data_IF_364152258917
#
_entry.id   IF_364152258917
#
_cell.length_a   1.000
_cell.length_b   1.000
_cell.length_c   1.000
_cell.angle_alpha   90.00
_cell.angle_beta   90.00
_cell.angle_gamma   90.00
#
_symmetry.space_group_name_H-M   'P 1'
#
loop_
_entity.id
_entity.type
_entity.pdbx_description
1 polymer ?
#
# COMPACT_ATOMS: atom_id res chain seq x y z
N UNK A 1 -21.55 -3.71 -48.25
CA UNK A 1 -20.56 -3.45 -46.80
C UNK A 1 -22.04 -4.36 -46.44
N UNK A 2 -21.95 -5.64 -46.39
CA UNK A 2 -22.20 -6.86 -46.05
C UNK A 2 -22.95 -7.23 -44.98
N UNK A 3 -24.43 -7.72 -45.51
CA UNK A 3 -25.24 -8.04 -45.00
C UNK A 3 -25.25 -9.37 -43.45
N UNK A 4 -23.90 -10.21 -44.18
CA UNK A 4 -23.19 -10.99 -43.34
C UNK A 4 -22.79 -10.34 -41.48
N UNK A 5 -21.98 -8.63 -42.23
CA UNK A 5 -21.52 -8.05 -40.74
C UNK A 5 -22.31 -7.83 -40.04
N UNK A 6 -23.72 -7.36 -40.09
CA UNK A 6 -24.90 -6.93 -39.44
C UNK A 6 -25.37 -8.27 -38.58
N UNK A 7 -25.91 -9.36 -39.09
CA UNK A 7 -26.01 -10.67 -38.94
C UNK A 7 -24.85 -11.40 -37.48
N UNK A 8 -23.81 -11.35 -38.13
CA UNK A 8 -22.50 -11.28 -36.89
C UNK A 8 -22.96 -10.37 -35.87
N UNK A 9 -23.03 -9.38 -36.29
CA UNK A 9 -22.87 -7.79 -34.72
C UNK A 9 -24.31 -8.51 -33.87
N UNK A 10 -25.45 -8.69 -34.56
CA UNK A 10 -26.67 -9.51 -33.58
C UNK A 10 -26.29 -10.34 -32.82
N UNK A 11 -25.75 -11.38 -34.17
CA UNK A 11 -25.87 -12.82 -32.65
C UNK A 11 -24.75 -12.54 -31.58
N UNK A 12 -23.88 -11.81 -31.97
CA UNK A 12 -22.91 -11.50 -30.76
C UNK A 12 -23.64 -10.87 -29.48
N UNK A 13 -24.05 -9.78 -29.81
CA UNK A 13 -24.85 -9.27 -29.02
C UNK A 13 -26.12 -9.82 -27.89
N UNK A 14 -26.69 -10.60 -28.82
CA UNK A 14 -27.84 -11.83 -28.21
C UNK A 14 -26.55 -13.06 -27.09
N UNK A 15 -25.39 -12.82 -27.51
CA UNK A 15 -24.41 -14.33 -26.86
C UNK A 15 -24.24 -13.40 -25.33
N UNK A 16 -24.02 -12.53 -25.33
CA UNK A 16 -23.47 -11.64 -23.90
C UNK A 16 -24.58 -10.93 -23.09
N UNK A 17 -26.13 -11.26 -23.93
CA UNK A 17 -27.10 -10.82 -23.23
C UNK A 17 -27.63 -12.06 -22.21
N UNK A 18 -27.08 -13.11 -22.70
CA UNK A 18 -27.64 -14.89 -22.15
C UNK A 18 -26.81 -15.04 -20.94
N UNK A 19 -25.65 -14.42 -20.93
CA UNK A 19 -25.07 -14.90 -19.70
C UNK A 19 -25.30 -14.45 -17.93
N UNK A 20 -25.62 -15.14 -17.36
CA UNK A 20 -26.21 -14.97 -16.26
C UNK A 20 -25.15 -14.13 -15.18
N UNK A 21 -25.28 -13.13 -14.91
CA UNK A 21 -24.54 -12.49 -13.83
C UNK A 21 -24.76 -13.15 -12.55
N UNK A 22 -23.58 -14.01 -11.99
CA UNK A 22 -24.34 -14.51 -10.64
C UNK A 22 -23.69 -13.73 -10.10
N UNK A 23 -24.74 -13.29 -8.15
CA UNK A 23 -23.96 -12.13 -7.56
C UNK A 23 -23.36 -13.13 -6.54
N UNK A 24 -22.01 -11.91 -7.17
CA UNK A 24 -21.06 -12.41 -5.95
C UNK A 24 -21.57 -12.17 -4.49
N UNK A 25 -21.28 -13.29 -3.59
CA UNK A 25 -22.56 -13.21 -2.19
C UNK A 25 -20.80 -12.80 -1.77
N UNK A 26 -20.78 -11.43 -0.90
CA UNK A 26 -20.27 -11.86 0.03
C UNK A 26 -20.08 -12.58 1.18
N UNK A 27 -18.66 -12.44 1.57
CA UNK A 27 -18.35 -12.89 2.43
C UNK A 27 -18.84 -12.67 4.26
N UNK A 28 -19.74 -13.54 4.75
CA UNK A 28 -20.60 -12.97 5.82
C UNK A 28 -19.13 -12.87 7.11
N UNK A 29 -18.76 -12.25 7.83
CA UNK A 29 -17.66 -11.60 8.73
C UNK A 29 -18.70 -12.16 9.77
N UNK A 30 -18.45 -13.34 10.90
CA UNK A 30 -19.02 -14.29 11.67
C UNK A 30 -18.12 -15.28 11.99
N UNK A 31 -17.24 -14.63 12.87
CA UNK A 31 -16.08 -15.81 13.47
C UNK A 31 -14.62 -15.43 13.83
N UNK A 32 -14.38 -13.73 14.20
CA UNK A 32 -13.02 -14.09 15.17
C UNK A 32 -13.06 -13.25 16.45
N UNK A 33 -14.05 -14.32 16.89
CA UNK A 33 -13.91 -14.06 18.58
C UNK A 33 -12.99 -14.81 18.95
N UNK A 34 -12.35 -14.20 19.55
CA UNK A 34 -11.38 -14.92 20.80
C UNK A 34 -9.66 -15.08 20.54
N UNK A 35 -9.04 -13.84 20.28
CA UNK A 35 -7.22 -13.62 19.73
C UNK A 35 -7.54 -11.94 20.21
N UNK A 36 -7.00 -11.74 21.32
CA UNK A 36 -6.20 -10.65 22.01
C UNK A 36 -4.71 -11.21 21.53
N UNK A 37 -4.59 -11.04 20.14
CA UNK A 37 -3.09 -10.75 20.14
C UNK A 37 -2.24 -9.49 20.68
N UNK A 38 -1.45 -9.55 21.78
CA UNK A 38 -0.35 -8.65 21.80
C UNK A 38 0.02 -7.84 21.40
N UNK A 39 -0.39 -6.73 21.10
CA UNK A 39 0.65 -5.81 19.64
C UNK A 39 2.01 -5.88 20.18
N UNK A 40 2.99 -7.06 19.28
CA UNK A 40 4.23 -6.89 19.90
C UNK A 40 4.40 -6.52 18.11
N UNK A 41 3.74 -5.37 17.90
CA UNK A 41 4.33 -4.68 16.64
C UNK A 41 5.32 -3.36 17.10
N UNK A 42 6.16 -3.20 17.73
CA UNK A 42 6.48 -2.20 18.71
C UNK A 42 7.56 -1.43 18.23
N UNK A 43 8.94 -2.00 18.28
CA UNK A 43 9.93 -1.48 17.82
C UNK A 43 11.02 -2.24 17.00
N UNK A 44 11.00 -2.90 16.12
CA UNK A 44 11.68 -4.11 15.19
C UNK A 44 11.92 -3.54 14.02
N UNK A 45 10.82 -2.98 13.52
CA UNK A 45 10.60 -1.87 12.32
C UNK A 45 11.15 -0.59 12.26
N UNK A 46 11.45 0.27 13.38
CA UNK A 46 11.74 1.71 13.54
C UNK A 46 12.55 2.01 12.74
N UNK A 47 12.78 2.66 11.80
CA UNK A 47 13.98 3.42 10.98
C UNK A 47 14.18 4.59 11.99
N UNK A 48 16.05 4.45 12.21
CA UNK A 48 16.27 4.74 13.16
C UNK A 48 17.36 6.25 12.51
N UNK A 49 17.91 5.90 11.34
CA UNK A 49 18.60 6.61 10.34
C UNK A 49 18.66 6.40 9.40
N UNK A 50 18.31 7.31 7.54
CA UNK A 50 18.66 6.51 6.84
C UNK A 50 20.33 7.19 6.25
N UNK A 51 20.55 6.72 5.04
CA UNK A 51 21.76 7.97 4.53
C UNK A 51 21.43 8.81 4.27
N UNK A 52 22.30 10.30 4.27
CA UNK A 52 22.17 11.35 3.88
C UNK A 52 20.54 12.12 4.09
N UNK A 53 19.83 11.36 5.70
CA UNK A 53 18.90 11.77 5.94
C UNK A 53 18.50 13.11 6.90
N UNK A 54 18.39 14.34 6.62
CA UNK A 54 18.26 14.93 7.44
C UNK A 54 17.43 14.59 8.78
N UNK A 55 17.81 15.52 9.55
CA UNK A 55 17.01 15.20 11.35
C UNK A 55 15.25 15.58 11.29
N UNK A 56 14.82 14.85 11.59
CA UNK A 56 13.47 14.58 11.68
C UNK A 56 12.35 14.46 13.15
N UNK A 57 11.50 15.01 12.93
CA UNK A 57 10.47 15.21 14.20
C UNK A 57 9.66 14.16 14.25
N UNK A 58 9.30 13.23 13.72
CA UNK A 58 8.14 11.70 13.58
C UNK A 58 8.72 10.78 13.18
N UNK A 59 8.37 9.45 13.34
CA UNK A 59 8.93 8.25 13.49
C UNK A 59 8.33 7.70 12.32
N UNK A 60 9.07 6.64 11.99
CA UNK A 60 9.45 5.97 10.44
C UNK A 60 9.88 4.71 10.92
N UNK A 61 8.53 3.77 9.72
CA UNK A 61 8.78 2.23 10.26
C UNK A 61 8.87 1.66 9.07
N UNK A 62 9.71 0.72 8.60
CA UNK A 62 10.07 -0.11 7.57
C UNK A 62 10.30 -1.77 8.06
N UNK A 63 9.49 -2.84 7.18
CA UNK A 63 9.46 -3.68 7.46
C UNK A 63 8.45 -4.44 6.37
N UNK A 64 8.09 -5.98 6.38
CA UNK A 64 7.79 -6.97 6.09
C UNK A 64 6.42 -7.67 6.71
N UNK A 65 5.15 -7.81 5.90
CA UNK A 65 3.93 -8.05 6.34
C UNK A 65 3.68 -9.70 5.30
N UNK A 66 4.08 -10.93 6.07
CA UNK A 66 3.58 -11.79 5.21
C UNK A 66 2.02 -12.24 5.13
N UNK A 67 1.90 -12.34 3.86
CA UNK A 67 0.51 -12.24 3.21
C UNK A 67 0.14 -13.83 2.77
N UNK A 68 1.41 -14.71 2.89
CA UNK A 68 1.09 -16.26 1.95
C UNK A 68 2.20 -16.53 2.68
N UNK A 69 1.83 -17.40 4.12
CA UNK A 69 3.23 -17.94 3.93
C UNK A 69 3.60 -19.49 3.55
N UNK A 70 2.34 -19.91 2.86
CA UNK A 70 2.75 -21.30 2.35
C UNK A 70 3.69 -21.05 1.23
N UNK A 71 3.35 -19.83 0.43
CA UNK A 71 4.30 -19.31 -0.79
C UNK A 71 5.18 -18.48 -0.43
N UNK A 72 5.48 -18.63 0.70
CA UNK A 72 6.59 -17.61 0.76
C UNK A 72 5.89 -16.02 0.43
N UNK A 73 4.92 -15.71 0.50
CA UNK A 73 4.93 -14.40 0.20
C UNK A 73 4.98 -12.95 1.45
N UNK A 74 5.60 -11.98 1.01
CA UNK A 74 5.63 -10.79 2.28
C UNK A 74 5.42 -9.99 1.17
N UNK A 75 4.55 -8.42 1.61
CA UNK A 75 4.79 -6.82 1.05
C UNK A 75 5.71 -6.22 2.06
N UNK A 76 6.41 -5.67 1.75
CA UNK A 76 6.93 -4.48 2.13
C UNK A 76 6.11 -3.06 2.02
N UNK A 77 6.64 -2.61 3.30
CA UNK A 77 5.80 -0.96 3.84
C UNK A 77 6.95 -1.03 4.60
N UNK A 78 6.32 1.00 3.86
CA UNK A 78 7.16 1.73 4.51
C UNK A 78 6.30 2.87 5.46
N UNK A 79 5.98 3.16 6.80
CA UNK A 79 5.45 3.66 6.97
C UNK A 79 6.25 4.83 7.89
N UNK A 80 5.45 6.18 7.91
CA UNK A 80 5.79 7.83 8.34
C UNK A 80 4.35 8.13 9.51
N UNK A 81 4.82 8.36 10.88
CA UNK A 81 3.53 8.49 11.27
C UNK A 81 3.66 10.51 10.88
N UNK A 82 2.07 10.72 11.28
CA UNK A 82 2.06 12.06 11.49
C UNK A 82 3.17 12.83 11.82
N UNK A 83 3.46 14.21 11.02
CA UNK A 83 4.03 15.06 11.87
C UNK A 83 3.31 16.24 12.99
N UNK A 84 2.01 15.42 13.34
CA UNK A 84 1.35 16.80 14.04
C UNK A 84 0.41 15.60 14.78
N UNK A 85 0.37 15.21 15.98
CA UNK A 85 -0.93 14.56 16.58
C UNK A 85 -1.00 13.60 16.06
N UNK A 86 0.23 11.94 15.85
CA UNK A 86 0.25 11.54 15.46
C UNK A 86 -1.33 9.98 15.47
N UNK A 87 -1.57 10.44 16.98
CA UNK A 87 -2.45 9.26 17.68
C UNK A 87 -3.60 10.02 17.39
N UNK A 88 -3.86 11.29 16.74
CA UNK A 88 -5.51 12.17 16.29
C UNK A 88 -5.69 11.66 14.75
N UNK A 89 -4.47 11.13 13.91
CA UNK A 89 -4.62 10.91 12.40
C UNK A 89 -5.26 9.55 11.78
N UNK A 90 -6.07 9.97 11.02
CA UNK A 90 -6.81 8.62 10.00
C UNK A 90 -5.73 7.77 9.75
N UNK A 91 -5.80 6.39 9.69
CA UNK A 91 -5.19 5.76 8.79
C UNK A 91 -5.04 5.64 7.30
N UNK A 92 -4.34 6.00 6.33
CA UNK A 92 -4.17 5.85 4.93
C UNK A 92 -3.23 5.22 4.34
N UNK A 93 -3.66 4.21 3.80
CA UNK A 93 -2.96 3.01 2.70
C UNK A 93 -2.67 3.75 0.67
N UNK A 94 -1.71 3.95 0.74
CA UNK A 94 -1.12 4.24 -0.60
C UNK A 94 -0.60 3.37 -1.29
N UNK A 95 -1.04 2.89 -2.30
CA UNK A 95 -0.82 1.89 -3.63
C UNK A 95 -0.77 2.55 -4.86
N UNK A 96 0.41 2.62 -5.34
CA UNK A 96 0.69 2.93 -6.63
C UNK A 96 -0.25 1.76 -7.64
N UNK A 97 -0.68 2.12 -8.76
CA UNK A 97 -1.55 1.43 -9.70
C UNK A 97 -0.58 0.83 -10.91
N UNK A 98 -0.94 0.44 -11.98
CA UNK A 98 -0.06 -0.31 -13.13
C UNK A 98 0.31 -1.60 -12.58
N UNK A 99 0.70 -2.80 -12.94
CA UNK A 99 1.21 -4.01 -13.01
C UNK A 99 2.48 -3.73 -13.04
N UNK A 100 3.16 -4.14 -11.50
CA UNK A 100 4.62 -3.96 -10.91
C UNK A 100 5.12 -2.72 -10.45
N UNK A 101 4.41 -1.80 -10.46
CA UNK A 101 5.11 -0.34 -10.44
C UNK A 101 5.19 -0.29 -8.40
N UNK A 102 6.46 0.02 -7.88
CA UNK A 102 6.78 0.24 -6.88
C UNK A 102 5.92 1.23 -6.04
N UNK A 103 4.91 1.50 -5.06
CA UNK A 103 4.32 2.35 -4.00
C UNK A 103 5.56 3.07 -3.22
N UNK A 104 6.71 2.37 -2.84
CA UNK A 104 7.89 2.82 -2.38
C UNK A 104 8.38 3.63 -3.18
N UNK A 105 9.17 3.13 -4.30
CA UNK A 105 10.06 4.10 -5.17
C UNK A 105 9.39 4.56 -6.19
N UNK A 106 8.35 4.87 -6.23
CA UNK A 106 7.29 6.02 -7.00
C UNK A 106 6.70 6.93 -6.10
N UNK A 107 5.72 6.48 -5.48
CA UNK A 107 4.76 7.28 -4.48
C UNK A 107 5.77 7.87 -3.34
N UNK A 108 6.26 7.03 -2.68
CA UNK A 108 7.04 7.49 -1.14
C UNK A 108 8.26 8.76 -1.55
N UNK A 109 8.69 8.35 -2.29
CA UNK A 109 10.27 9.36 -2.76
C UNK A 109 10.17 9.73 -4.51
N UNK A 110 9.12 9.76 -4.61
CA UNK A 110 8.91 11.08 -5.75
C UNK A 110 7.55 11.76 -5.51
N UNK A 111 6.63 11.13 -5.02
CA UNK A 111 5.03 11.84 -4.90
C UNK A 111 5.41 12.22 -3.75
N UNK A 112 4.36 11.57 -2.57
CA UNK A 112 3.78 12.19 -1.76
C UNK A 112 4.32 11.84 0.09
N UNK A 113 5.63 11.07 0.14
CA UNK A 113 6.06 10.81 1.26
C UNK A 113 7.15 11.72 1.71
N UNK A 114 7.53 11.80 2.66
CA UNK A 114 8.32 13.09 3.78
C UNK A 114 10.01 13.12 2.73
N UNK A 115 10.17 12.09 1.80
CA UNK A 115 11.44 12.46 1.52
C UNK A 115 11.79 12.03 -0.30
N UNK A 116 12.43 13.03 -0.87
CA UNK A 116 12.00 12.82 -2.31
C UNK A 116 13.52 12.65 -2.39
N UNK A 117 13.84 11.46 -3.57
CA UNK A 117 15.42 11.28 -3.57
C UNK A 117 15.76 11.95 -4.76
N UNK A 118 16.80 12.47 -5.11
CA UNK A 118 17.35 13.29 -5.56
C UNK A 118 17.67 12.89 -6.84
N UNK A 119 17.89 13.80 -8.11
CA UNK A 119 17.89 13.02 -9.61
C UNK A 119 18.66 12.05 -9.82
N UNK A 120 20.30 12.77 -9.16
CA UNK A 120 21.07 11.63 -9.11
C UNK A 120 21.14 10.29 -8.02
N UNK A 121 20.45 10.03 -7.13
CA UNK A 121 19.70 9.04 -6.37
C UNK A 121 20.54 9.04 -5.16
N UNK A 122 22.08 9.97 -5.38
CA UNK A 122 23.00 10.45 -4.27
C UNK A 122 22.25 10.68 -2.74
N UNK A 123 21.23 11.00 -2.72
CA UNK A 123 20.73 11.37 -1.38
C UNK A 123 19.46 11.82 -1.35
N UNK A 124 18.30 12.28 -0.26
CA UNK A 124 17.02 12.27 0.28
C UNK A 124 17.22 14.16 0.72
N UNK A 125 15.96 14.56 0.28
CA UNK A 125 15.71 15.87 0.31
C UNK A 125 14.03 15.74 1.30
N UNK A 126 14.33 16.73 2.10
CA UNK A 126 12.62 16.99 2.70
C UNK A 126 11.56 17.54 1.70
N UNK A 127 10.68 16.72 1.53
CA UNK A 127 9.35 16.83 0.68
C UNK A 127 8.18 17.98 1.76
N UNK A 128 8.44 19.28 1.16
CA UNK A 128 7.60 20.42 1.68
C UNK A 128 6.10 19.97 2.06
N UNK A 129 5.61 19.26 0.86
CA UNK A 129 3.84 19.15 0.78
C UNK A 129 3.69 17.31 0.76
N UNK A 130 4.74 17.04 2.03
CA UNK A 130 4.42 15.65 2.42
C UNK A 130 3.21 15.13 2.91
N UNK A 131 2.46 13.84 2.93
CA UNK A 131 1.22 13.72 2.78
C UNK A 131 1.05 13.03 4.31
N UNK A 132 2.00 13.31 5.07
CA UNK A 132 2.57 13.27 6.30
C UNK A 132 2.60 14.38 7.61
N UNK A 133 2.31 15.27 6.69
CA UNK A 133 1.97 16.61 7.16
C UNK A 133 1.05 17.35 7.81
N UNK A 134 -0.13 16.49 6.57
CA UNK A 134 -1.91 16.36 7.17
C UNK A 134 -2.25 15.95 5.63
N UNK A 135 -3.33 15.53 6.53
CA UNK A 135 -5.10 16.15 6.24
C UNK A 135 -5.34 15.86 7.45
N UNK A 136 -6.34 17.38 7.69
CA UNK A 136 -7.11 17.72 9.24
C UNK A 136 -8.31 16.72 8.61
N UNK A 137 -8.34 15.61 9.57
CA UNK A 137 -9.52 14.76 9.90
C UNK A 137 -10.01 14.44 11.59
N UNK A 138 -10.98 15.46 11.85
CA UNK A 138 -11.10 14.69 13.49
C UNK A 138 -11.58 13.19 13.06
N UNK A 139 -11.06 12.31 13.65
CA UNK A 139 -11.95 10.64 14.10
C UNK A 139 -11.07 10.20 15.46
N UNK A 140 -11.31 9.66 16.22
CA UNK A 140 -10.81 9.21 17.34
C UNK A 140 -10.64 7.77 17.11
N UNK A 141 -8.75 7.72 17.80
CA UNK A 141 -8.15 6.88 17.34
C UNK A 141 -7.42 5.57 16.39
N UNK A 142 -6.96 6.75 15.38
CA UNK A 142 -6.47 5.34 14.44
C UNK A 142 -4.98 5.91 14.35
N UNK A 143 -4.00 4.71 13.78
CA UNK A 143 -2.63 4.75 13.28
C UNK A 143 -2.51 4.12 12.03
N UNK A 144 -1.67 4.95 10.88
CA UNK A 144 -0.67 4.12 9.98
C UNK A 144 -1.26 4.89 8.67
N UNK A 145 0.00 5.18 8.23
CA UNK A 145 0.01 5.51 6.95
C UNK A 145 1.12 4.62 5.92
N UNK A 146 0.28 3.53 5.42
CA UNK A 146 1.11 1.83 5.01
C UNK A 146 1.24 2.47 3.45
N UNK A 147 2.53 2.42 2.86
CA UNK A 147 2.83 2.62 1.43
C UNK A 147 3.40 1.39 1.06
N UNK A 148 2.48 0.27 0.85
CA UNK A 148 2.82 -1.02 0.21
C UNK A 148 3.20 -1.50 -1.30
N UNK A 149 4.62 -1.92 -1.30
CA UNK A 149 4.52 -2.09 -2.42
C UNK A 149 4.52 -3.26 -3.59
N UNK A 150 3.08 -2.94 -4.67
CA UNK A 150 3.00 -3.85 -5.33
C UNK A 150 4.31 -3.98 -6.74
N UNK A 151 5.12 -4.67 -6.18
CA UNK A 151 6.00 -5.31 -7.42
C UNK A 151 6.70 -6.51 -7.23
N UNK A 152 6.20 -7.46 -8.15
CA UNK A 152 6.33 -8.81 -8.39
C UNK A 152 8.14 -8.84 -8.07
N UNK A 153 8.70 -7.83 -8.04
CA UNK A 153 10.30 -8.02 -8.05
C UNK A 153 10.60 -7.93 -6.26
N UNK A 154 9.71 -7.82 -5.72
CA UNK A 154 10.03 -8.02 -3.78
C UNK A 154 9.32 -9.01 -3.69
N UNK A 155 8.57 -9.81 -4.44
CA UNK A 155 8.42 -11.14 -3.58
C UNK A 155 9.61 -12.15 -3.32
N UNK A 156 10.10 -11.86 -2.60
CA UNK A 156 11.34 -12.83 -2.57
C UNK A 156 10.94 -13.97 -1.56
N UNK A 157 11.47 -15.23 -2.31
CA UNK A 157 10.22 -16.15 -1.60
C UNK A 157 11.65 -16.87 -0.44
N UNK A 158 12.40 -16.33 -0.21
CA UNK A 158 12.90 -16.32 1.37
C UNK A 158 12.93 -14.94 1.97
N UNK A 159 12.57 -15.14 2.79
CA UNK A 159 12.49 -13.82 3.93
C UNK A 159 13.28 -14.82 4.95
N UNK A 160 14.79 -14.46 5.07
CA UNK A 160 15.38 -14.78 6.22
C UNK A 160 15.80 -13.75 6.93
N UNK A 161 15.49 -13.36 7.91
CA UNK A 161 15.55 -11.65 8.34
C UNK A 161 17.26 -11.04 8.42
N UNK A 162 17.83 -9.84 7.88
CA UNK A 162 18.53 -8.99 8.06
C UNK A 162 18.84 -8.29 9.16
#
# INVERSE_FOLDING_TARGET
>A
MDFTLKVAVFLTLAFVSSIPVQPVSGVSDSQLSGRKKRDSYGNEDIVTKLPGQPAVDFRHYAGYVTVNEKNGRALFYWFYEATTRPDEKPLVLWLNGGPGCSSVGYGATQEIGPFLVDIDGNGIKFNNFSWNKGISVMHHRSKLFLVGSCAPFMLLPDCKSI
#
